data_IF_219197427777
#
_entry.id   IF_219197427777
#
_cell.length_a   1.000
_cell.length_b   1.000
_cell.length_c   1.000
_cell.angle_alpha   90.00
_cell.angle_beta   90.00
_cell.angle_gamma   90.00
#
_symmetry.space_group_name_H-M   'P 1'
#
loop_
_entity.id
_entity.type
_entity.pdbx_description
1 polymer ?
#
# COMPACT_ATOMS: atom_id res chain seq x y z
N UNK A 1 13.66 -40.07 6.69
CA UNK A 1 12.92 -38.93 6.66
C UNK A 1 13.73 -38.10 6.65
N UNK A 2 13.53 -37.45 5.64
CA UNK A 2 14.63 -36.14 5.48
C UNK A 2 14.95 -34.73 6.41
N UNK A 3 15.57 -34.13 7.05
CA UNK A 3 15.15 -32.71 7.71
C UNK A 3 14.93 -31.66 7.08
N UNK A 4 13.52 -31.39 7.09
CA UNK A 4 13.73 -29.95 6.34
C UNK A 4 13.99 -29.61 5.70
N UNK A 5 14.02 -29.47 4.62
CA UNK A 5 14.46 -28.45 3.59
C UNK A 5 14.17 -27.33 4.02
N UNK A 6 14.37 -26.58 5.05
CA UNK A 6 13.86 -25.14 4.98
C UNK A 6 14.61 -24.39 3.50
N UNK A 7 13.07 -24.25 2.86
CA UNK A 7 13.01 -24.02 0.86
C UNK A 7 13.96 -22.70 1.40
N UNK A 8 14.76 -22.22 0.54
CA UNK A 8 15.54 -20.28 0.83
C UNK A 8 14.38 -19.57 0.35
N UNK A 9 14.47 -18.02 1.19
CA UNK A 9 13.83 -17.14 0.80
C UNK A 9 14.42 -16.49 -0.50
N UNK A 10 13.71 -16.39 -1.32
CA UNK A 10 13.32 -15.46 -2.74
C UNK A 10 13.20 -14.56 -3.12
N UNK A 11 14.05 -13.48 -2.90
CA UNK A 11 13.37 -12.01 -3.25
C UNK A 11 13.59 -11.07 -4.62
N UNK A 12 12.35 -10.81 -4.91
CA UNK A 12 12.43 -10.26 -6.72
C UNK A 12 11.62 -8.91 -6.61
N UNK A 13 11.63 -8.26 -7.63
CA UNK A 13 10.90 -6.93 -8.09
C UNK A 13 9.47 -7.64 -7.90
N UNK A 14 8.39 -7.19 -8.09
CA UNK A 14 7.15 -6.88 -8.08
C UNK A 14 6.63 -6.69 -9.16
N UNK A 15 6.13 -7.27 -10.44
CA UNK A 15 6.07 -6.79 -11.89
C UNK A 15 4.60 -7.07 -11.74
N UNK A 16 3.86 -7.14 -13.25
CA UNK A 16 2.49 -7.10 -13.35
C UNK A 16 1.89 -8.68 -13.75
N UNK A 17 3.63 -9.71 -13.88
CA UNK A 17 3.36 -11.18 -14.05
C UNK A 17 2.57 -11.47 -12.37
N UNK A 18 3.37 -11.05 -11.40
CA UNK A 18 2.64 -11.34 -10.18
C UNK A 18 1.11 -10.33 -9.79
N UNK A 19 0.69 -9.90 -10.29
CA UNK A 19 -0.60 -9.41 -10.91
C UNK A 19 -1.46 -10.20 -9.72
N UNK A 20 -2.15 -11.19 -10.22
CA UNK A 20 -3.05 -11.97 -9.50
C UNK A 20 -2.45 -12.72 -8.14
N UNK A 21 -1.66 -13.40 -8.16
CA UNK A 21 -0.78 -13.80 -6.78
C UNK A 21 -0.68 -12.63 -5.52
N UNK A 22 -0.34 -11.17 -5.56
CA UNK A 22 0.17 -10.02 -5.19
C UNK A 22 -2.30 -9.68 -4.62
N UNK A 23 -2.87 -9.35 -5.48
CA UNK A 23 -3.86 -9.43 -5.14
C UNK A 23 -4.52 -10.43 -4.23
N UNK A 24 -4.26 -11.88 -4.74
CA UNK A 24 -4.90 -12.52 -3.73
C UNK A 24 -4.40 -12.72 -2.42
N UNK A 25 -2.94 -12.26 -1.92
CA UNK A 25 -2.15 -12.15 -0.89
C UNK A 25 -2.45 -10.41 -0.01
N UNK A 26 -3.09 -9.77 -0.85
CA UNK A 26 -3.59 -8.32 -0.13
C UNK A 26 -5.03 -8.76 -0.02
N UNK A 27 -6.26 -9.57 -0.09
CA UNK A 27 -7.41 -9.98 0.22
C UNK A 27 -6.88 -11.02 1.46
N UNK A 28 -6.26 -12.13 1.34
CA UNK A 28 -6.17 -13.07 2.19
C UNK A 28 -5.20 -12.94 3.14
N UNK A 29 -4.30 -12.05 3.82
CA UNK A 29 -3.07 -11.66 4.73
C UNK A 29 -2.97 -10.01 5.05
N UNK A 30 -3.67 -9.47 4.03
CA UNK A 30 -3.31 -7.62 4.24
C UNK A 30 -4.77 -7.43 4.86
N UNK A 31 -5.47 -7.47 4.40
CA UNK A 31 -6.62 -6.84 4.57
C UNK A 31 -7.82 -7.53 5.92
N UNK A 32 -7.09 -8.46 6.01
CA UNK A 32 -8.01 -9.28 7.04
C UNK A 32 -7.03 -8.85 8.58
N UNK A 33 -6.03 -8.71 8.37
CA UNK A 33 -4.99 -8.07 9.52
C UNK A 33 -5.22 -6.36 9.45
N UNK A 34 -5.29 -5.60 8.58
CA UNK A 34 -4.73 -4.29 8.31
C UNK A 34 -5.95 -3.53 9.58
N UNK A 35 -5.35 -2.64 10.64
CA UNK A 35 -5.91 -2.01 11.29
C UNK A 35 -7.30 -0.83 11.17
N UNK A 36 -6.78 -0.47 10.16
CA UNK A 36 -7.90 0.40 9.98
C UNK A 36 -8.92 -0.05 8.75
N UNK A 37 -8.75 -1.37 7.69
CA UNK A 37 -9.65 -2.23 7.48
C UNK A 37 -10.83 -2.65 8.51
N UNK A 38 -9.94 -3.49 9.53
CA UNK A 38 -10.37 -4.60 10.46
C UNK A 38 -11.46 -3.04 11.32
N UNK A 39 -10.89 -1.98 11.29
CA UNK A 39 -11.71 -1.04 12.69
C UNK A 39 -13.15 -0.82 11.57
N UNK A 40 -13.26 -0.37 10.01
CA UNK A 40 -14.10 0.03 9.25
C UNK A 40 -15.05 -0.92 9.43
N UNK A 41 -14.90 -2.82 9.79
CA UNK A 41 -15.66 -3.80 9.29
C UNK A 41 -16.29 -3.89 7.77
N UNK A 42 -15.49 -3.21 6.93
CA UNK A 42 -15.72 -3.66 5.72
C UNK A 42 -15.65 -5.04 5.18
N UNK A 43 -16.45 -5.24 4.35
CA UNK A 43 -16.53 -6.71 3.63
C UNK A 43 -15.10 -6.70 2.39
N UNK A 44 -15.15 -7.54 1.82
CA UNK A 44 -14.39 -7.90 0.64
C UNK A 44 -14.64 -7.29 -1.12
N UNK A 45 -16.41 -7.41 -0.52
CA UNK A 45 -16.87 -6.40 -1.96
C UNK A 45 -16.41 -5.52 -1.75
N UNK A 46 -16.90 -4.61 -0.85
CA UNK A 46 -16.50 -3.10 -0.25
C UNK A 46 -15.04 -2.49 -0.54
N UNK A 47 -14.17 -3.26 -0.68
CA UNK A 47 -13.04 -2.62 -0.40
C UNK A 47 -12.11 -3.39 -1.68
N UNK A 48 -12.84 -4.16 -2.70
CA UNK A 48 -12.30 -4.76 -3.71
C UNK A 48 -11.33 -4.17 -4.93
N UNK A 49 -12.18 -2.97 -5.72
CA UNK A 49 -11.60 -2.29 -6.22
C UNK A 49 -10.35 -1.06 -5.59
N UNK A 50 -10.70 -0.75 -4.44
CA UNK A 50 -9.32 -0.23 -3.21
C UNK A 50 -7.99 -1.11 -3.26
N UNK A 51 -8.57 -2.06 -3.03
CA UNK A 51 -7.23 -3.29 -3.34
C UNK A 51 -6.32 -3.39 -4.45
N UNK A 52 -7.41 -3.41 -5.60
CA UNK A 52 -6.81 -3.82 -6.88
C UNK A 52 -6.14 -2.37 -7.21
N UNK A 53 -6.53 -1.28 -6.99
CA UNK A 53 -5.34 0.09 -7.21
C UNK A 53 -4.51 0.25 -6.93
N UNK A 54 -4.35 -0.33 -5.29
CA UNK A 54 -3.14 -0.07 -4.47
C UNK A 54 -2.41 -0.92 -4.81
N UNK A 55 -3.06 -2.64 -5.37
CA UNK A 55 -1.87 -3.44 -5.89
C UNK A 55 -1.64 -3.21 -6.79
N UNK A 56 -2.20 -2.72 -7.78
CA UNK A 56 -1.88 -2.16 -9.35
C UNK A 56 -0.29 -1.36 -9.03
N UNK A 57 -0.51 -0.46 -8.36
CA UNK A 57 0.39 0.56 -8.30
C UNK A 57 1.27 -0.19 -7.73
N UNK A 58 1.37 -0.77 -6.70
CA UNK A 58 2.94 -1.36 -6.57
C UNK A 58 3.45 -2.14 -7.57
N UNK A 59 2.63 -2.89 -8.39
CA UNK A 59 3.16 -3.55 -9.31
C UNK A 59 3.22 -3.19 -10.78
N UNK A 60 2.56 -2.28 -10.85
CA UNK A 60 3.14 -1.67 -12.34
C UNK A 60 4.60 0.02 -12.21
N UNK A 61 4.85 -0.15 -10.94
CA UNK A 61 6.54 1.15 -11.34
C UNK A 61 7.48 -0.27 -11.56
N UNK A 62 7.20 -1.64 -11.33
CA UNK A 62 8.79 -2.78 -12.20
C UNK A 62 10.12 -2.02 -10.92
N UNK A 63 10.02 -1.58 -10.20
CA UNK A 63 11.43 -0.82 -9.76
C UNK A 63 11.43 -1.21 -8.23
N UNK A 64 10.28 -0.86 -7.30
CA UNK A 64 11.04 -0.27 -5.83
C UNK A 64 9.90 -1.65 -4.95
N UNK A 65 8.86 -2.16 -5.21
CA UNK A 65 8.05 -3.39 -5.10
C UNK A 65 8.61 -4.59 -4.78
N UNK A 66 8.88 -5.41 -3.82
CA UNK A 66 9.54 -6.71 -3.04
C UNK A 66 8.50 -7.44 -3.73
N UNK A 67 8.54 -8.39 -3.40
CA UNK A 67 7.74 -9.74 -3.39
C UNK A 67 9.06 -10.67 -2.89
N UNK A 68 8.63 -11.70 -2.03
CA UNK A 68 9.19 -12.81 -1.39
C UNK A 68 8.63 -14.03 -1.87
N UNK A 69 9.06 -15.10 -1.97
CA UNK A 69 8.79 -16.57 -2.40
C UNK A 69 9.50 -17.63 -1.27
N UNK A 70 8.79 -18.40 -0.98
CA UNK A 70 9.80 -19.58 -0.30
C UNK A 70 8.98 -20.91 -1.16
N UNK A 71 9.90 -21.76 -1.63
CA UNK A 71 9.40 -22.01 -2.74
C UNK A 71 8.95 -21.32 -3.49
N UNK A 72 7.61 -21.94 -3.92
CA UNK A 72 6.51 -21.35 -4.95
C UNK A 72 5.56 -20.46 -4.57
N UNK A 73 5.61 -20.39 -2.78
CA UNK A 73 4.43 -19.64 -2.24
C UNK A 73 5.17 -18.66 -1.99
N UNK A 74 3.86 -17.24 -2.39
CA UNK A 74 4.35 -16.23 -1.90
C UNK A 74 4.60 -15.74 -0.57
N UNK A 75 5.68 -15.41 0.11
CA UNK A 75 5.39 -15.38 1.80
C UNK A 75 5.11 -13.93 2.66
N UNK A 76 5.44 -12.89 1.39
CA UNK A 76 5.69 -11.27 2.26
C UNK A 76 5.65 -10.47 0.71
N UNK A 77 5.13 -9.28 1.05
CA UNK A 77 4.91 -8.26 -0.35
C UNK A 77 5.73 -6.96 0.46
N UNK A 78 6.14 -6.16 -0.17
CA UNK A 78 6.38 -5.04 -0.14
C UNK A 78 6.04 -4.03 -1.25
N UNK A 79 4.89 -3.22 -1.00
CA UNK A 79 4.46 -2.69 -2.17
C UNK A 79 4.68 -1.16 -2.39
N UNK A 80 4.90 -0.14 -3.07
CA UNK A 80 5.31 0.80 -2.99
C UNK A 80 5.41 1.48 -4.09
N UNK A 81 4.70 2.60 -4.06
CA UNK A 81 4.22 3.58 -4.95
C UNK A 81 5.23 5.38 -5.06
N UNK A 82 5.53 5.72 -6.04
CA UNK A 82 6.34 6.54 -6.06
C UNK A 82 5.88 8.05 -6.54
N UNK A 83 5.80 9.07 -5.99
CA UNK A 83 5.22 10.57 -5.84
C UNK A 83 6.56 11.16 -6.85
N UNK A 84 5.99 12.23 -7.81
CA UNK A 84 7.25 13.40 -8.21
C UNK A 84 5.99 14.66 -8.33
N UNK A 85 6.40 14.93 -7.44
CA UNK A 85 6.04 16.56 -7.01
C UNK A 85 6.89 17.77 -8.28
N UNK A 86 6.59 18.17 -8.79
CA UNK A 86 6.87 19.63 -9.36
C UNK A 86 6.46 20.31 -9.76
N UNK A 87 7.54 21.53 -9.52
CA UNK A 87 7.58 23.10 -9.17
C UNK A 87 6.22 23.82 -10.08
N UNK A 88 5.93 23.32 -10.89
CA UNK A 88 4.85 23.91 -11.79
C UNK A 88 3.26 23.76 -11.05
N UNK A 89 3.19 23.26 -10.12
CA UNK A 89 1.80 22.75 -9.65
C UNK A 89 1.56 24.18 -8.81
N UNK A 90 0.96 25.29 -9.19
CA UNK A 90 0.00 26.07 -8.28
C UNK A 90 -0.71 25.19 -7.71
N UNK A 91 -0.50 24.94 -6.36
CA UNK A 91 -0.89 24.74 -5.34
C UNK A 91 -0.60 25.81 -4.03
N UNK A 92 -1.68 27.24 -3.77
CA UNK A 92 -1.50 27.32 -2.53
C UNK A 92 -0.96 26.36 -1.43
N UNK A 93 -0.33 26.68 -0.75
CA UNK A 93 -0.21 26.40 0.56
C UNK A 93 -0.83 26.41 1.43
N UNK A 94 -1.89 25.26 1.65
CA UNK A 94 -2.79 25.16 2.50
C UNK A 94 -2.22 25.99 3.90
N UNK A 95 -3.26 27.15 4.30
CA UNK A 95 -2.75 27.59 5.38
C UNK A 95 -3.35 26.57 6.48
N UNK A 96 -2.34 26.36 7.51
CA UNK A 96 -3.01 25.19 8.61
C UNK A 96 -4.08 25.69 9.18
N UNK A 97 -5.35 25.01 8.19
CA UNK A 97 -6.78 24.98 9.34
C UNK A 97 -6.48 24.43 10.54
N UNK A 98 -6.94 25.08 11.41
CA UNK A 98 -6.87 24.29 12.85
C UNK A 98 -8.37 23.94 13.57
N UNK A 99 -9.37 24.50 11.90
CA UNK A 99 -10.79 23.94 12.38
C UNK A 99 -11.01 22.44 12.04
N UNK A 100 -11.57 21.77 12.76
CA UNK A 100 -11.93 20.25 12.47
C UNK A 100 -12.61 20.23 10.84
N UNK A 101 -11.90 19.69 10.17
CA UNK A 101 -12.45 19.28 8.42
C UNK A 101 -13.52 18.46 8.54
N UNK A 102 -14.70 18.61 7.71
CA UNK A 102 -15.63 17.82 7.40
C UNK A 102 -15.58 17.02 5.71
N UNK A 103 -15.01 15.82 6.04
CA UNK A 103 -14.56 14.83 5.35
C UNK A 103 -15.83 14.48 4.19
N UNK A 104 -17.17 14.43 4.36
CA UNK A 104 -18.48 14.43 4.33
C UNK A 104 -18.56 13.83 2.85
N UNK A 105 -18.49 15.37 2.18
CA UNK A 105 -18.76 15.63 0.99
C UNK A 105 -17.32 14.65 -0.16
N UNK A 106 -16.30 15.11 0.74
CA UNK A 106 -14.79 14.16 0.06
C UNK A 106 -15.30 12.62 -0.21
N UNK A 107 -15.57 11.53 0.71
CA UNK A 107 -16.07 10.20 0.62
C UNK A 107 -17.28 10.09 0.03
N UNK A 108 -18.45 10.73 -0.15
CA UNK A 108 -19.58 10.74 -0.91
C UNK A 108 -18.82 11.24 -2.09
N UNK A 109 -18.07 12.20 -2.32
CA UNK A 109 -17.17 12.10 -4.28
C UNK A 109 -16.93 11.78 -4.35
N UNK A 110 -16.03 10.43 -3.76
CA UNK A 110 -14.97 10.00 -3.86
C UNK A 110 -14.85 8.52 -5.22
N UNK A 111 -13.86 8.44 -5.49
CA UNK A 111 -13.29 7.81 -6.84
C UNK A 111 -13.90 6.13 -6.78
N UNK A 112 -14.07 5.65 -5.73
CA UNK A 112 -14.79 4.33 -5.81
C UNK A 112 -15.89 4.54 -5.66
N UNK A 113 -16.85 3.26 -6.39
CA UNK A 113 -18.16 3.09 -5.55
C UNK A 113 -19.11 2.64 -4.32
N UNK A 114 -17.90 2.21 -3.71
CA UNK A 114 -18.57 2.18 -2.44
C UNK A 114 -17.69 3.04 -0.82
N UNK A 115 -18.62 3.21 -0.34
CA UNK A 115 -18.58 3.99 0.84
C UNK A 115 -17.49 3.94 1.59
N UNK A 116 -17.27 3.03 1.91
CA UNK A 116 -15.84 2.66 2.54
C UNK A 116 -14.44 2.28 2.06
N UNK A 117 -14.49 2.16 0.62
CA UNK A 117 -13.45 2.69 -0.03
C UNK A 117 -13.22 3.99 0.20
N UNK A 118 -14.33 4.95 -0.14
CA UNK A 118 -14.16 6.07 0.27
C UNK A 118 -13.13 6.52 1.12
N UNK A 119 -13.93 6.16 2.16
CA UNK A 119 -13.64 6.74 3.46
C UNK A 119 -12.19 6.59 3.74
N UNK A 120 -12.08 5.10 2.99
CA UNK A 120 -10.78 4.99 3.37
C UNK A 120 -9.40 5.99 2.23
N UNK A 121 -9.44 5.75 1.39
CA UNK A 121 -8.49 6.73 0.21
C UNK A 121 -9.04 8.38 0.93
N UNK A 122 -9.99 8.90 1.33
CA UNK A 122 -10.06 10.21 2.11
C UNK A 122 -9.13 10.49 3.23
N UNK A 123 -9.40 9.64 4.17
CA UNK A 123 -8.57 9.01 5.26
C UNK A 123 -6.64 8.95 4.69
N UNK A 124 -6.37 8.54 3.91
CA UNK A 124 -4.92 8.23 3.43
C UNK A 124 -4.88 9.39 2.74
N UNK A 125 -5.45 10.33 1.79
CA UNK A 125 -5.49 11.91 1.25
C UNK A 125 -4.97 12.85 2.51
N UNK A 126 -6.14 12.43 3.48
CA UNK A 126 -6.13 13.78 4.98
C UNK A 126 -4.48 13.68 5.38
N UNK A 127 -4.11 12.11 5.94
CA UNK A 127 -2.80 12.09 6.00
C UNK A 127 -1.70 12.50 5.91
N UNK A 128 -1.96 12.53 3.97
CA UNK A 128 -0.70 13.00 3.08
C UNK A 128 -1.02 14.09 2.73
N UNK A 129 -1.91 14.58 2.91
CA UNK A 129 -1.92 16.12 2.47
C UNK A 129 -0.88 17.44 2.74
N UNK A 130 -0.15 16.97 4.27
CA UNK A 130 0.63 18.15 4.38
C UNK A 130 2.03 17.38 4.37
N UNK A 131 2.41 16.03 3.02
CA UNK A 131 3.45 15.66 3.14
C UNK A 131 4.55 16.65 2.17
N UNK A 132 3.44 17.43 1.53
CA UNK A 132 4.47 18.31 0.59
C UNK A 132 5.17 19.69 0.91
N UNK A 133 4.37 20.03 2.27
CA UNK A 133 5.10 21.26 2.94
C UNK A 133 5.92 20.58 3.41
N UNK A 134 6.17 19.69 4.44
CA UNK A 134 7.31 19.24 4.61
C UNK A 134 8.56 18.70 3.92
N UNK A 135 8.64 18.44 2.19
CA UNK A 135 8.92 18.19 2.02
C UNK A 135 9.97 19.07 0.78
N UNK A 136 9.15 20.28 0.70
CA UNK A 136 9.79 21.07 -0.28
C UNK A 136 9.25 21.05 -1.33
N UNK A 137 9.38 22.14 -2.25
CA UNK A 137 9.52 22.12 -3.90
C UNK A 137 10.84 21.10 -4.48
N UNK A 138 9.80 20.47 -5.84
CA UNK A 138 10.85 19.95 -6.72
C UNK A 138 11.30 18.29 -6.26
N UNK A 139 10.51 17.82 -5.29
CA UNK A 139 10.52 16.27 -4.37
C UNK A 139 10.41 15.56 -5.13
N UNK A 140 10.81 13.82 -5.11
CA UNK A 140 10.52 12.60 -5.15
C UNK A 140 10.65 11.75 -3.99
N UNK A 141 9.00 11.31 -4.06
CA UNK A 141 9.03 10.58 -2.45
C UNK A 141 8.89 9.24 -2.62
N UNK A 142 9.14 8.03 -2.34
CA UNK A 142 8.99 6.81 -2.21
C UNK A 142 8.38 6.12 -0.93
N UNK A 143 7.09 5.96 -1.43
CA UNK A 143 6.28 5.66 0.07
C UNK A 143 6.28 4.05 -0.12
N UNK A 144 6.16 3.55 0.92
CA UNK A 144 6.03 1.95 1.56
C UNK A 144 4.34 2.01 1.66
N UNK A 145 3.98 1.72 0.79
CA UNK A 145 2.36 1.90 0.95
C UNK A 145 1.73 0.18 1.90
N UNK A 146 2.10 -0.51 1.14
CA UNK A 146 2.31 -1.97 1.92
C UNK A 146 3.66 -2.57 1.97
N UNK A 147 3.52 -3.35 3.68
CA UNK A 147 4.06 -4.62 4.20
C UNK A 147 3.40 -5.51 4.66
N UNK A 148 3.54 -6.34 3.89
CA UNK A 148 2.66 -7.99 4.50
C UNK A 148 3.58 -9.09 4.60
N UNK A 149 3.75 -9.59 5.54
CA UNK A 149 3.93 -10.94 6.03
C UNK A 149 3.05 -12.04 6.04
N UNK A 150 2.89 -13.12 5.54
CA UNK A 150 1.95 -14.09 5.42
C UNK A 150 2.35 -14.91 6.93
N UNK A 151 1.20 -14.75 7.37
CA UNK A 151 1.21 -15.39 9.20
C UNK A 151 1.89 -16.99 9.62
N UNK A 152 2.34 -17.40 8.90
CA UNK A 152 2.96 -18.42 8.75
C UNK A 152 4.58 -18.21 8.54
N UNK A 153 4.84 -17.32 8.08
CA UNK A 153 6.31 -16.77 7.83
C UNK A 153 6.99 -15.64 8.99
N UNK A 154 5.75 -15.48 10.00
CA UNK A 154 6.19 -14.11 11.18
C UNK A 154 7.38 -15.13 12.03
N UNK A 155 8.58 -14.00 12.28
CA UNK A 155 9.04 -14.79 12.66
C UNK A 155 10.37 -14.30 11.84
N UNK A 156 10.53 -14.79 10.48
CA UNK A 156 11.67 -15.11 9.37
C UNK A 156 12.25 -13.70 8.48
N UNK A 157 11.13 -12.48 8.76
CA UNK A 157 11.48 -11.27 8.03
C UNK A 157 12.53 -10.65 8.55
N UNK A 158 13.80 -10.77 8.22
CA UNK A 158 14.48 -10.04 8.82
C UNK A 158 14.72 -8.47 7.70
N UNK A 159 15.07 -7.78 8.59
CA UNK A 159 15.08 -6.36 7.75
C UNK A 159 15.16 -6.38 6.27
N UNK A 160 14.33 -5.65 5.84
CA UNK A 160 14.20 -5.11 4.31
C UNK A 160 15.31 -3.92 4.36
N UNK A 161 16.33 -3.99 3.89
CA UNK A 161 16.86 -2.66 3.55
C UNK A 161 17.36 -2.60 2.27
N UNK A 162 16.48 -1.26 2.23
CA UNK A 162 16.88 -0.95 0.82
C UNK A 162 18.37 -0.19 0.69
N UNK A 163 19.24 -1.08 -0.25
CA UNK A 163 20.90 -0.19 -0.09
C UNK A 163 20.33 0.28 -1.54
N UNK A 164 21.03 1.38 -1.66
CA UNK A 164 21.70 2.45 -2.44
C UNK A 164 22.80 3.31 -1.89
#
# INVERSE_FOLDING_TARGET
LDPLQMTELQFSTATRQHAEEIEKFMFTEFRVNEPITVSLKASEEELSEFFHDLSESGYSNEKYSTIVHQGDRLVAICLCSVNTYDDNSEHDTPQIDNEPHDYAKEIAQGPYRDHKANQLVTFVGALEQRQRELLGKSCKVMKIDIICVSTDAKGWVCTIVSYK
#
